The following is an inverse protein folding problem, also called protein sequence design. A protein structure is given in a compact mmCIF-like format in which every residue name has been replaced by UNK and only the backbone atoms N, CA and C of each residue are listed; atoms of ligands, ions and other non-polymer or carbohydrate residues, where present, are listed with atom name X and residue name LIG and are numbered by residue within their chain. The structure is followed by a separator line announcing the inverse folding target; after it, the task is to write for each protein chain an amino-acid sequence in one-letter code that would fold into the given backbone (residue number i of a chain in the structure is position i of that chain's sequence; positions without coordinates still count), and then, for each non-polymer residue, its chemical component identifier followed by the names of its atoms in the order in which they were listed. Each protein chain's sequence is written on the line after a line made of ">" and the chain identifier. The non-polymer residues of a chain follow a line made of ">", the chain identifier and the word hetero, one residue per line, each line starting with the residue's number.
data_IF_886006528298
#
_entry.id   IF_886006528298
#
_cell.length_a   1.000
_cell.length_b   1.000
_cell.length_c   1.000
_cell.angle_alpha   90.00
_cell.angle_beta   90.00
_cell.angle_gamma   90.00
#
_symmetry.space_group_name_H-M   'P 1'
#
loop_
_entity.id
_entity.type
_entity.pdbx_description
1 polymer ?
#
# COMPACT_ATOMS: atom_id res chain seq x y z
N UNK A 1 10.16 -10.92 13.36
CA UNK A 1 9.39 -9.45 13.50
C UNK A 1 8.32 -9.84 14.34
N UNK A 2 8.43 -8.42 14.94
CA UNK A 2 7.39 -8.18 16.14
C UNK A 2 6.06 -8.55 15.73
N UNK A 3 5.39 -9.52 17.16
CA UNK A 3 4.00 -9.94 17.03
C UNK A 3 3.10 -8.52 16.71
N UNK A 4 1.70 -8.71 16.35
CA UNK A 4 1.41 -7.72 16.19
C UNK A 4 -0.19 -8.26 15.70
N UNK A 5 -1.69 -7.85 16.09
CA UNK A 5 -2.81 -8.29 15.21
C UNK A 5 -2.75 -8.01 13.76
N UNK A 6 -2.11 -7.52 12.90
CA UNK A 6 -1.96 -6.71 11.68
C UNK A 6 -1.88 -7.86 10.75
N UNK A 7 -2.31 -8.60 9.71
CA UNK A 7 -2.28 -9.30 8.26
C UNK A 7 -0.84 -9.27 8.16
N UNK A 8 0.04 -10.51 8.50
CA UNK A 8 1.46 -10.99 8.24
C UNK A 8 1.53 -10.51 6.60
N UNK A 9 2.68 -10.20 6.15
CA UNK A 9 2.98 -9.71 4.99
C UNK A 9 3.23 -11.54 4.00
N UNK A 10 2.94 -11.39 2.91
CA UNK A 10 3.24 -12.57 1.98
C UNK A 10 4.46 -13.35 2.55
N UNK A 11 4.45 -14.60 2.62
CA UNK A 11 5.88 -15.31 2.63
C UNK A 11 6.77 -14.71 2.06
N UNK A 12 7.10 -14.34 0.46
CA UNK A 12 8.38 -14.47 -0.44
C UNK A 12 8.07 -13.00 -0.46
N UNK A 13 7.55 -11.92 0.17
CA UNK A 13 8.02 -10.44 -0.01
C UNK A 13 8.46 -10.81 1.66
N UNK A 14 8.33 -11.17 2.87
CA UNK A 14 8.99 -11.26 4.07
C UNK A 14 10.40 -11.86 3.84
N UNK A 15 10.47 -13.08 2.90
CA UNK A 15 11.70 -13.70 2.51
C UNK A 15 12.41 -12.34 1.77
N UNK A 16 12.15 -11.56 0.98
CA UNK A 16 12.55 -10.73 -0.05
C UNK A 16 13.40 -9.70 0.93
N UNK A 17 12.39 -8.81 2.21
CA UNK A 17 12.76 -8.19 2.96
C UNK A 17 13.83 -8.71 3.64
N UNK A 18 13.92 -9.98 4.17
CA UNK A 18 15.28 -10.41 4.88
C UNK A 18 16.47 -10.57 3.93
N UNK A 19 16.20 -10.96 2.67
CA UNK A 19 17.03 -11.21 2.18
C UNK A 19 18.38 -9.66 1.65
N UNK A 20 17.42 -8.63 1.52
CA UNK A 20 17.75 -7.29 1.53
C UNK A 20 18.41 -6.27 2.80
N UNK A 21 18.10 -7.21 3.87
CA UNK A 21 18.49 -6.46 5.39
C UNK A 21 17.84 -5.06 5.34
N UNK A 22 16.45 -5.05 5.11
CA UNK A 22 15.42 -4.75 4.61
C UNK A 22 15.12 -3.95 6.55
N UNK A 23 15.43 -2.24 6.53
CA UNK A 23 15.18 -1.91 8.24
C UNK A 23 14.07 -2.68 8.70
N UNK A 24 14.00 -3.00 10.13
CA UNK A 24 12.55 -3.39 10.74
C UNK A 24 11.42 -2.55 10.76
N UNK A 25 11.77 -1.09 10.61
CA UNK A 25 10.82 0.02 10.07
C UNK A 25 10.13 -0.05 9.12
N UNK A 26 10.70 -0.35 8.18
CA UNK A 26 10.54 -0.77 6.63
C UNK A 26 9.39 -1.98 6.56
N UNK A 27 9.43 -2.96 7.31
CA UNK A 27 8.79 -4.04 6.90
C UNK A 27 7.48 -4.21 8.09
N UNK A 28 7.61 -3.38 9.25
CA UNK A 28 6.40 -2.84 9.93
C UNK A 28 5.15 -1.92 9.02
N UNK A 29 5.85 -0.71 7.74
CA UNK A 29 5.37 0.09 7.06
C UNK A 29 4.51 -1.30 6.53
N UNK A 30 5.27 -1.82 5.87
CA UNK A 30 4.93 -2.60 4.71
C UNK A 30 3.44 -3.67 4.68
N UNK A 31 3.79 -4.01 6.54
CA UNK A 31 3.05 -4.88 6.97
C UNK A 31 1.52 -3.49 6.70
N UNK A 32 1.90 -2.52 7.76
CA UNK A 32 0.55 -1.98 8.19
C UNK A 32 -0.31 -1.94 6.75
N UNK A 33 0.40 -1.51 5.87
CA UNK A 33 -0.02 -0.93 4.41
C UNK A 33 -0.59 -1.84 4.17
N UNK A 34 -0.44 -3.14 3.80
CA UNK A 34 -0.78 -4.38 3.37
C UNK A 34 -1.94 -5.46 4.12
N UNK A 35 -1.88 -4.90 5.82
CA UNK A 35 -3.21 -4.93 6.48
C UNK A 35 -4.31 -4.17 5.86
N UNK A 36 -4.50 -2.93 5.33
CA UNK A 36 -5.49 -2.00 5.33
C UNK A 36 -5.37 -2.30 3.59
N UNK A 37 -5.01 -2.51 2.84
CA UNK A 37 -4.63 -3.44 1.46
C UNK A 37 -5.97 -4.52 1.55
N UNK A 38 -5.72 -5.24 2.81
CA UNK A 38 -6.54 -6.53 2.37
C UNK A 38 -8.08 -6.18 3.07
N UNK A 39 -8.52 -5.31 4.34
CA UNK A 39 -9.45 -4.84 4.50
C UNK A 39 -10.00 -3.49 3.01
N UNK A 40 -9.46 -3.41 2.35
CA UNK A 40 -10.07 -2.40 1.24
C UNK A 40 -10.29 -3.56 -0.17
N UNK A 41 -9.20 -4.66 -0.09
CA UNK A 41 -10.06 -5.70 -1.00
C UNK A 41 -11.07 -6.64 -0.30
N UNK A 42 -11.30 -6.91 0.78
CA UNK A 42 -12.45 -7.28 1.17
C UNK A 42 -13.92 -6.40 0.76
N UNK A 43 -13.56 -5.20 0.74
CA UNK A 43 -14.66 -3.87 0.95
C UNK A 43 -15.21 -3.74 -0.73
N UNK A 44 -13.92 -4.10 -1.30
CA UNK A 44 -14.53 -4.11 -3.11
C UNK A 44 -14.91 -5.41 -3.75
N UNK A 45 -14.70 -6.39 -2.89
CA UNK A 45 -15.61 -7.56 -3.31
C UNK A 45 -17.16 -7.31 -3.04
N UNK A 46 -17.43 -7.83 -4.69
CA UNK A 46 -18.87 -7.97 -5.15
C UNK A 46 -19.15 -6.46 -6.02
N UNK A 47 -18.36 -5.14 -5.35
CA UNK A 47 -18.50 -4.11 -6.04
C UNK A 47 -17.59 -3.38 -7.46
N UNK A 48 -16.30 -4.05 -7.38
CA UNK A 48 -15.23 -3.75 -8.38
C UNK A 48 -14.48 -5.48 -8.82
N UNK A 49 -13.91 -5.76 -9.75
CA UNK A 49 -13.70 -6.92 -9.75
C UNK A 49 -11.80 -6.00 -9.67
N UNK A 50 -10.80 -6.85 -8.90
CA UNK A 50 -9.80 -6.01 -8.75
C UNK A 50 -8.92 -7.51 -8.98
N UNK A 51 -7.66 -7.84 -9.21
CA UNK A 51 -6.63 -8.68 -8.59
C UNK A 51 -6.50 -8.64 -7.14
N UNK A 52 -7.21 -9.00 -6.45
CA UNK A 52 -6.58 -9.02 -5.08
C UNK A 52 -5.14 -9.66 -4.38
N UNK A 53 -4.36 -10.32 -5.32
CA UNK A 53 -2.78 -10.81 -4.99
C UNK A 53 -2.29 -10.00 -5.60
N UNK A 54 -2.49 -9.40 -6.64
CA UNK A 54 -1.78 -8.19 -6.53
C UNK A 54 -1.61 -7.01 -6.39
N UNK A 55 -3.07 -6.74 -5.62
CA UNK A 55 -2.63 -5.41 -4.75
C UNK A 55 -2.12 -5.51 -3.85
N UNK A 56 -2.48 -6.82 -2.60
CA UNK A 56 -2.05 -7.47 -1.80
C UNK A 56 -0.43 -7.24 -1.65
N UNK A 57 0.17 -8.05 -3.02
CA UNK A 57 1.54 -8.13 -3.45
C UNK A 57 1.78 -6.35 -3.31
N UNK A 58 1.34 -5.34 -4.41
CA UNK A 58 1.46 -4.04 -4.25
C UNK A 58 1.56 -3.00 -2.99
N UNK A 59 0.78 -3.34 -2.08
CA UNK A 59 1.08 -2.46 -1.04
C UNK A 59 2.31 -3.61 0.01
N UNK A 60 2.51 -4.32 -0.02
CA UNK A 60 3.25 -4.95 0.41
C UNK A 60 4.72 -4.92 -0.06
N UNK A 61 5.02 -4.16 -0.97
CA UNK A 61 5.86 -4.00 -1.96
C UNK A 61 5.86 -2.50 -2.14
N UNK A 62 5.41 -1.55 -2.10
CA UNK A 62 5.66 -0.33 -2.57
C UNK A 62 6.84 0.62 -2.62
N UNK A 63 6.91 0.18 -1.16
CA UNK A 63 8.24 1.01 -0.39
C UNK A 63 9.34 0.57 -0.64
N UNK A 64 9.26 -0.49 -1.16
CA UNK A 64 10.33 -1.66 -0.94
C UNK A 64 11.94 -0.90 -1.49
N UNK A 65 12.07 0.63 -2.24
CA UNK A 65 13.01 0.68 -2.54
C UNK A 65 13.71 1.82 -1.14
N UNK A 66 12.80 1.69 -0.71
CA UNK A 66 13.58 2.28 1.00
C UNK A 66 14.46 1.34 1.99
N UNK A 67 14.77 -0.22 1.22
CA UNK A 67 16.00 -0.67 1.52
C UNK A 67 17.33 0.07 0.95
N UNK A 68 16.97 0.43 0.03
CA UNK A 68 17.97 0.96 -0.83
C UNK A 68 18.47 2.37 -0.56
N UNK A 69 17.38 3.20 0.06
CA UNK A 69 17.27 4.35 0.04
C UNK A 69 16.76 5.12 1.51
N UNK A 70 17.77 4.62 2.18
CA UNK A 70 16.92 4.40 4.27
C UNK A 70 16.87 5.79 4.47
N UNK A 71 17.25 6.43 4.24
CA UNK A 71 17.25 8.26 4.56
C UNK A 71 15.64 8.66 4.08
N UNK A 72 15.04 8.20 3.04
CA UNK A 72 13.73 8.48 2.87
C UNK A 72 12.49 7.52 3.88
N UNK A 73 13.00 6.69 4.51
CA UNK A 73 11.84 5.92 5.83
C UNK A 73 11.87 7.22 6.14
N UNK A 74 12.51 8.07 6.59
CA UNK A 74 12.04 9.34 7.92
C UNK A 74 12.36 10.56 7.52
N UNK A 75 12.98 11.02 6.11
CA UNK A 75 12.83 11.85 5.82
C UNK A 75 11.67 11.97 4.29
N UNK A 76 11.71 13.72 3.60
CA UNK A 76 11.50 13.52 2.35
C UNK A 76 12.07 13.08 1.49
N UNK A 77 11.93 12.14 0.24
CA UNK A 77 12.11 12.21 -0.83
C UNK A 77 11.41 10.81 -1.94
N UNK A 78 11.61 11.21 -3.15
CA UNK A 78 10.92 9.97 -4.05
C UNK A 78 11.81 8.71 -4.83
N UNK A 79 13.30 8.63 -4.49
CA UNK A 79 14.35 7.91 -5.31
C UNK A 79 13.93 6.47 -4.90
N UNK A 80 13.03 5.61 -3.74
CA UNK A 80 12.61 4.96 -3.46
C UNK A 80 12.17 4.17 -4.73
N UNK A 81 10.78 5.13 -4.99
CA UNK A 81 9.90 4.50 -6.49
C UNK A 81 11.15 4.05 -7.76
N UNK A 82 11.66 4.52 -8.41
CA UNK A 82 12.08 3.88 -9.68
C UNK A 82 13.38 2.62 -8.79
N UNK A 83 13.84 2.96 -7.77
CA UNK A 83 14.88 2.44 -7.38
C UNK A 83 14.27 0.57 -6.89
N UNK A 84 12.88 1.03 -5.77
CA UNK A 84 12.39 0.03 -5.94
C UNK A 84 11.69 -1.01 -6.70
N UNK A 85 11.11 -0.83 -7.77
CA UNK A 85 10.54 -1.48 -9.09
C UNK A 85 11.51 -2.03 -9.51
N UNK A 86 12.77 -1.05 -9.71
CA UNK A 86 14.14 -1.81 -10.56
C UNK A 86 14.69 -2.83 -10.03
N UNK A 87 14.85 -2.74 -8.43
CA UNK A 87 14.68 -3.86 -7.26
C UNK A 87 14.11 -5.02 -7.72
N UNK A 88 12.85 -5.31 -7.81
CA UNK A 88 11.46 -6.19 -7.92
C UNK A 88 12.18 -6.57 -9.29
N UNK A 89 12.23 -5.85 -10.03
CA UNK A 89 12.55 -6.36 -11.35
C UNK A 89 13.69 -7.31 -11.73
N UNK A 90 14.77 -7.07 -10.86
CA UNK A 90 15.82 -7.72 -10.20
C UNK A 90 16.35 -8.94 -9.88
N UNK A 91 14.95 -9.12 -9.03
CA UNK A 91 14.36 -10.10 -8.28
C UNK A 91 13.73 -11.43 -9.37
N UNK A 92 13.32 -10.78 -10.31
CA UNK A 92 12.67 -12.11 -11.25
C UNK A 92 11.39 -11.45 -10.89
N UNK A 93 10.54 -10.44 -10.02
CA UNK A 93 9.14 -10.05 -10.54
C UNK A 93 8.93 -9.22 -11.93
N UNK A 94 7.64 -9.84 -12.12
CA UNK A 94 7.19 -9.34 -12.97
C UNK A 94 6.91 -8.02 -13.14
N UNK A 95 6.75 -7.51 -13.79
CA UNK A 95 6.75 -5.84 -14.17
C UNK A 95 5.32 -5.09 -13.89
N UNK A 96 4.45 -5.95 -14.21
CA UNK A 96 3.08 -5.59 -13.78
C UNK A 96 2.90 -5.69 -12.36
N UNK A 97 3.66 -6.56 -11.61
CA UNK A 97 3.32 -6.32 -10.44
C UNK A 97 4.89 -4.71 -9.91
N UNK A 98 5.80 -5.52 -10.16
CA UNK A 98 6.98 -4.15 -9.76
C UNK A 98 6.71 -2.89 -9.96
N UNK A 99 5.68 -2.47 -11.03
CA UNK A 99 4.91 -1.17 -10.97
C UNK A 99 4.53 -0.58 -9.50
N UNK A 100 3.82 -1.16 -8.97
CA UNK A 100 3.34 -0.48 -7.45
C UNK A 100 4.19 0.00 -6.65
N UNK A 101 5.49 -0.11 -7.25
CA UNK A 101 6.02 0.50 -6.17
C UNK A 101 7.11 1.64 -6.99
N UNK A 102 6.79 2.11 -7.82
CA UNK A 102 7.20 3.66 -8.77
C UNK A 102 5.17 4.24 -9.29
N UNK A 103 4.19 3.49 -8.62
CA UNK A 103 2.95 4.48 -8.88
C UNK A 103 2.71 4.47 -7.64
N UNK A 104 2.14 4.15 -6.65
CA UNK A 104 1.51 4.25 -5.23
C UNK A 104 1.95 5.61 -5.06
N UNK A 105 2.24 6.87 -5.53
CA UNK A 105 2.56 7.96 -5.18
C UNK A 105 2.13 8.97 -7.04
N UNK A 106 2.19 8.26 -7.60
CA UNK A 106 1.25 9.31 -8.98
C UNK A 106 0.43 8.28 -9.42
N UNK A 107 -0.97 8.26 -9.03
CA UNK A 107 -1.99 7.74 -8.89
C UNK A 107 -2.99 9.16 -10.36
N UNK A 108 -2.30 9.84 -10.82
CA UNK A 108 -3.18 10.86 -11.94
C UNK A 108 -2.00 10.65 -13.55
N UNK A 109 -1.35 9.30 -13.12
CA UNK A 109 -0.27 8.80 -14.65
C UNK A 109 -1.70 8.14 -15.20
N UNK A 110 -1.19 8.17 -16.86
CA UNK A 110 -2.36 7.69 -17.29
C UNK A 110 -2.65 6.37 -18.07
N UNK A 111 -1.65 6.07 -17.18
CA UNK A 111 -1.69 3.75 -17.23
C UNK A 111 -1.99 3.45 -15.60
N UNK A 112 -2.64 4.30 -14.63
CA UNK A 112 -3.01 3.84 -13.31
C UNK A 112 -4.22 2.86 -13.82
N UNK A 113 -3.80 1.77 -13.11
CA UNK A 113 -5.43 0.81 -12.87
C UNK A 113 -6.44 0.80 -11.73
N UNK A 114 -7.59 -0.06 -11.55
CA UNK A 114 -8.14 0.42 -10.27
C UNK A 114 -6.93 -0.30 -9.18
N UNK A 115 -6.34 -1.06 -9.30
CA UNK A 115 -5.53 -1.80 -8.38
C UNK A 115 -4.39 -0.48 -7.73
N UNK A 116 -4.01 0.14 -8.65
CA UNK A 116 -2.84 0.77 -8.58
C UNK A 116 -3.55 2.19 -7.38
N UNK A 117 -4.81 2.72 -7.89
CA UNK A 117 -5.60 3.51 -6.92
C UNK A 117 -5.88 2.91 -5.85
N UNK A 118 -6.17 0.94 -5.28
CA UNK A 118 -6.29 0.83 -3.98
C UNK A 118 -4.79 0.89 -3.48
N UNK A 119 -3.60 0.38 -4.21
CA UNK A 119 -2.89 0.15 -3.14
C UNK A 119 -2.31 2.12 -2.82
N UNK A 120 -2.20 2.70 -3.41
CA UNK A 120 -2.12 3.77 -3.15
C UNK A 120 -2.68 4.70 -2.42
N UNK A 121 -4.42 4.71 -1.84
CA UNK A 121 -5.68 4.51 -1.19
C UNK A 121 -4.80 3.83 -0.11
N UNK A 122 -4.85 2.70 0.36
CA UNK A 122 -4.12 2.00 1.15
C UNK A 122 -2.86 2.21 1.91
N UNK A 123 -2.00 3.19 1.32
CA UNK A 123 -0.80 4.06 1.48
C UNK A 123 -1.25 5.44 2.46
N UNK A 124 -2.44 5.32 2.28
CA UNK A 124 -2.96 7.16 2.60
C UNK A 124 -3.21 6.59 3.62
N UNK A 125 -4.97 5.67 3.89
CA UNK A 125 -5.63 5.10 4.63
C UNK A 125 -5.10 4.73 6.26
N UNK A 126 -4.01 4.08 6.05
CA UNK A 126 -3.07 3.02 6.71
C UNK A 126 -3.02 4.15 8.37
N UNK A 127 -2.37 5.44 7.97
CA UNK A 127 -2.35 6.68 8.66
C UNK A 127 -3.85 7.51 9.36
N UNK A 128 -4.85 7.20 8.69
CA UNK A 128 -5.88 8.01 8.78
C UNK A 128 -6.30 8.84 8.03
N UNK A 129 -4.99 9.19 6.99
CA UNK A 129 -5.04 10.32 5.96
C UNK A 129 -5.89 10.60 4.54
N UNK A 130 -6.52 11.19 4.40
CA UNK A 130 -7.58 10.93 3.64
C UNK A 130 -7.05 12.05 2.51
N UNK A 131 -7.48 12.05 1.10
CA UNK A 131 -6.80 12.53 0.09
C UNK A 131 -7.99 12.34 -1.31
N UNK A 132 -8.63 13.52 -1.22
CA UNK A 132 -9.98 13.86 -2.17
C UNK A 132 -9.72 13.24 -3.46
N UNK A 133 -8.20 14.15 -3.79
CA UNK A 133 -8.38 13.31 -5.42
C UNK A 133 -8.50 12.30 -5.60
N UNK A 134 -7.80 11.77 -5.08
CA UNK A 134 -7.58 9.82 -4.87
C UNK A 134 -8.80 9.47 -4.81
N UNK A 135 -9.52 9.58 -3.68
CA UNK A 135 -10.81 8.91 -3.33
C UNK A 135 -11.93 9.56 -4.60
N UNK A 136 -11.70 10.26 -5.47
CA UNK A 136 -12.78 10.45 -6.75
C UNK A 136 -12.10 9.75 -7.55
N UNK A 137 -10.90 9.84 -7.85
CA UNK A 137 -10.11 8.36 -8.96
C UNK A 137 -10.92 7.11 -8.66
N UNK A 138 -10.68 6.68 -7.24
CA UNK A 138 -11.11 5.54 -6.46
C UNK A 138 -12.67 5.74 -7.08
N UNK A 139 -13.90 6.05 -6.86
CA UNK A 139 -15.11 6.23 -6.83
C UNK A 139 -15.36 6.61 -8.23
N UNK A 140 -14.61 7.19 -9.18
CA UNK A 140 -15.10 6.86 -10.45
C UNK A 140 -15.08 5.56 -11.50
N UNK A 141 -14.45 4.91 -10.54
CA UNK A 141 -13.94 3.08 -10.44
C UNK A 141 -15.40 2.68 -10.61
N UNK A 142 -15.93 3.18 -9.53
CA UNK A 142 -17.21 1.97 -8.88
C UNK A 142 -18.25 2.08 -9.79
N UNK A 143 -19.24 0.91 -9.76
CA UNK A 143 -20.31 1.19 -10.50
C UNK A 143 -21.45 1.68 -9.39
N UNK A 144 -22.61 2.71 -10.40
CA UNK A 144 -23.36 3.26 -9.49
C UNK A 144 -23.50 4.82 -9.65
N UNK A 145 -24.28 5.25 -8.52
CA UNK A 145 -24.32 6.75 -8.64
C UNK A 145 -23.02 7.43 -7.79
N UNK A 146 -22.24 8.12 -8.49
CA UNK A 146 -21.01 8.74 -7.60
C UNK A 146 -21.51 9.19 -5.86
N UNK A 147 -22.23 9.67 -5.80
CA UNK A 147 -22.74 9.84 -4.18
C UNK A 147 -22.70 9.04 -3.25
N UNK A 148 -23.75 7.65 -4.04
CA UNK A 148 -23.37 6.58 -3.01
C UNK A 148 -22.16 5.74 -2.49
N UNK A 149 -21.31 5.40 -4.00
CA UNK A 149 -20.11 5.20 -4.19
C UNK A 149 -19.30 6.00 -3.07
N UNK A 150 -19.21 7.36 -2.90
CA UNK A 150 -18.30 8.47 -2.09
C UNK A 150 -19.04 8.06 -0.68
N UNK A 151 -20.49 8.38 -0.03
CA UNK A 151 -20.85 7.45 0.96
C UNK A 151 -20.01 6.23 1.65
N UNK A 152 -20.26 5.17 0.57
CA UNK A 152 -19.42 3.79 1.19
C UNK A 152 -18.03 3.79 1.33
N UNK A 153 -17.56 4.83 0.61
CA UNK A 153 -15.92 4.53 0.30
C UNK A 153 -15.74 5.41 1.81
N UNK A 154 -16.37 6.66 2.00
CA UNK A 154 -16.39 7.72 3.30
C UNK A 154 -16.62 6.49 4.56
N UNK A 155 -17.53 5.67 5.08
CA UNK A 155 -17.97 5.28 5.76
C UNK A 155 -16.78 3.69 6.22
N UNK A 156 -16.31 3.44 5.11
CA UNK A 156 -15.34 2.06 5.00
C UNK A 156 -13.88 2.82 5.55
N UNK A 157 -13.25 4.15 4.88
CA UNK A 157 -12.30 4.86 5.11
C UNK A 157 -12.20 5.21 6.83
N UNK A 158 -13.76 5.86 7.25
CA UNK A 158 -13.80 6.55 8.63
C UNK A 158 -13.81 4.94 9.76
N UNK A 159 -13.92 4.00 9.30
CA UNK A 159 -14.32 2.19 10.01
C UNK A 159 -12.51 1.85 9.85
N UNK A 160 -11.68 2.13 9.07
CA UNK A 160 -10.27 1.69 8.73
C UNK A 160 -9.37 2.72 9.64
N UNK A 161 -9.98 4.13 9.73
CA UNK A 161 -9.12 5.30 10.41
C UNK A 161 -9.41 5.14 11.81
N UNK A 162 -10.04 4.28 12.47
CA UNK A 162 -10.20 3.83 13.78
C UNK A 162 -9.54 3.20 14.69
N UNK A 163 -8.51 2.85 13.41
CA UNK A 163 -7.29 1.69 14.00
C UNK A 163 -5.93 2.23 13.96
N UNK A 164 -6.14 3.56 13.07
CA UNK A 164 -4.58 3.95 12.83
C UNK A 164 -4.00 4.13 14.05
N UNK A 165 -4.27 4.22 14.77
CA UNK A 165 -2.73 5.07 16.17
C UNK A 165 -2.22 3.88 16.17
N UNK A 166 -2.93 2.55 16.52
CA UNK A 166 -2.41 1.62 16.94
C UNK A 166 -1.18 1.05 15.76
N UNK A 167 -1.19 1.06 14.31
CA UNK A 167 -0.66 1.03 13.58
C UNK A 167 0.78 1.86 13.44
N UNK A 168 0.29 3.13 13.65
CA UNK A 168 1.48 3.78 14.34
C UNK A 168 2.16 3.73 15.36
N UNK A 169 1.83 3.40 16.48
CA UNK A 169 2.40 2.71 17.46
C UNK A 169 3.50 1.49 16.51
N UNK A 170 2.97 0.64 16.36
CA UNK A 170 3.66 -0.64 15.74
C UNK A 170 4.55 -0.15 14.77
N UNK A 171 4.64 0.73 13.76
CA UNK A 171 5.40 1.19 13.13
C UNK A 171 6.46 1.75 13.66
N UNK A 172 6.43 2.73 14.47
CA UNK A 172 7.17 3.50 15.39
C UNK A 172 8.13 2.77 16.82
N UNK A 173 7.28 1.88 17.00
CA UNK A 173 8.12 0.77 17.85
C UNK A 173 9.32 0.06 17.47
N UNK A 174 9.70 0.09 16.14
CA UNK A 174 10.52 -0.63 15.54
C UNK A 174 11.73 0.35 14.56
N UNK A 175 12.91 -0.64 15.01
CA UNK A 175 14.20 0.59 14.28
C UNK A 175 14.21 0.99 13.07
N UNK A 176 14.80 2.44 12.73
CA UNK A 176 15.01 2.29 11.18
C UNK A 176 17.11 1.61 11.25
#
# INVERSE_FOLDING_TARGET
>A
MTESDLRPLPSPVEDLLLQLDAPPRLAAHLRAVHDVAAQLVDWFDGRLPLDADAVLFGAATHDIGKAIHIDELSGPGHRHEPAGRDLLLSHGIPAELARFAATHASWTAPDITAEDLVVSLADKAWKAKRVPDLEQLVVARLPGAPWQAFMALDDELTRIAATADARLAFQSSCPV
#
